data_IF_723210853837
#
_entry.id   IF_723210853837
#
_cell.length_a   1.000
_cell.length_b   1.000
_cell.length_c   1.000
_cell.angle_alpha   90.00
_cell.angle_beta   90.00
_cell.angle_gamma   90.00
#
_symmetry.space_group_name_H-M   'P 1'
#
loop_
_entity.id
_entity.type
_entity.pdbx_description
1 polymer ?
#
# COMPACT_ATOMS: atom_id res chain seq x y z
N UNK A 1 1.28 -42.17 -11.98
CA UNK A 1 2.35 -41.39 -11.37
C UNK A 1 1.74 -40.28 -11.78
N UNK A 2 1.17 -39.61 -10.93
CA UNK A 2 0.82 -37.73 -11.36
C UNK A 2 1.79 -36.88 -10.30
N UNK A 3 2.51 -35.98 -10.90
CA UNK A 3 3.12 -34.93 -10.43
C UNK A 3 2.24 -33.85 -9.84
N UNK A 4 1.97 -33.60 -8.96
CA UNK A 4 1.60 -32.45 -7.67
C UNK A 4 2.66 -31.42 -8.34
N UNK A 5 1.86 -30.51 -8.96
CA UNK A 5 2.89 -29.07 -8.97
C UNK A 5 2.29 -28.14 -8.02
N UNK A 6 3.12 -28.05 -6.92
CA UNK A 6 3.09 -27.16 -5.47
C UNK A 6 3.58 -25.78 -6.49
N UNK A 7 2.23 -24.96 -6.48
CA UNK A 7 2.78 -23.59 -6.86
C UNK A 7 3.31 -22.83 -5.62
N UNK A 8 4.71 -22.31 -6.17
CA UNK A 8 5.44 -21.28 -5.16
C UNK A 8 4.44 -20.15 -4.67
N UNK A 9 3.64 -20.16 -4.20
CA UNK A 9 3.21 -18.17 -3.73
C UNK A 9 4.38 -17.56 -3.58
N UNK A 10 4.28 -16.61 -4.76
CA UNK A 10 5.16 -15.54 -4.21
C UNK A 10 4.52 -14.75 -3.24
N UNK A 11 5.49 -14.74 -1.82
CA UNK A 11 5.30 -13.58 -0.89
C UNK A 11 5.21 -11.96 -1.86
N UNK A 12 4.21 -11.83 -1.72
CA UNK A 12 4.01 -10.44 -2.26
C UNK A 12 4.34 -9.92 -0.90
N UNK A 13 5.19 -8.46 -1.25
CA UNK A 13 5.69 -7.09 -0.26
C UNK A 13 4.46 -6.47 -0.03
N UNK A 14 4.05 -6.67 1.07
CA UNK A 14 3.00 -6.22 1.83
C UNK A 14 3.74 -4.26 2.52
N UNK A 15 2.97 -3.55 1.77
CA UNK A 15 3.52 -2.11 2.12
C UNK A 15 1.96 -1.26 2.53
N UNK A 16 2.56 -0.74 3.20
CA UNK A 16 1.28 0.59 4.13
C UNK A 16 1.97 2.01 3.27
N UNK A 17 0.86 2.60 2.86
CA UNK A 17 0.80 3.64 2.35
C UNK A 17 0.19 4.72 3.35
N UNK A 18 0.76 5.68 4.16
CA UNK A 18 0.14 6.52 4.51
C UNK A 18 -0.14 7.86 3.81
N UNK A 19 -1.79 8.03 3.95
CA UNK A 19 -2.15 9.19 3.44
C UNK A 19 -1.62 10.45 4.20
N UNK A 20 -2.03 11.36 3.88
CA UNK A 20 -2.03 12.71 4.84
C UNK A 20 -3.21 12.75 5.08
N UNK A 21 -4.35 13.10 4.79
CA UNK A 21 -5.07 13.33 5.32
C UNK A 21 -6.30 12.28 4.94
N UNK A 22 -8.00 12.49 5.28
CA UNK A 22 -9.04 11.74 4.84
C UNK A 22 -8.69 11.22 3.13
N UNK A 23 -9.50 10.12 2.88
CA UNK A 23 -9.53 9.74 1.78
C UNK A 23 -10.40 10.60 0.71
N UNK A 24 -9.94 11.34 -0.17
CA UNK A 24 -10.44 12.74 -1.05
C UNK A 24 -9.88 11.93 -2.56
N UNK A 25 -10.43 12.70 -3.52
CA UNK A 25 -10.38 12.39 -4.51
C UNK A 25 -9.16 12.35 -4.70
N UNK A 26 -7.96 13.79 -4.55
CA UNK A 26 -6.51 13.64 -4.56
C UNK A 26 -6.30 11.93 -4.69
N UNK A 27 -6.41 11.24 -4.44
CA UNK A 27 -6.22 9.91 -3.87
C UNK A 27 -6.92 8.95 -4.81
N UNK A 28 -7.57 8.99 -5.81
CA UNK A 28 -8.16 8.24 -6.39
C UNK A 28 -7.50 7.14 -7.91
N UNK A 29 -6.31 7.98 -7.50
CA UNK A 29 -5.10 7.37 -8.28
C UNK A 29 -4.13 6.01 -7.83
N UNK A 30 -4.50 6.07 -6.61
CA UNK A 30 -4.03 5.11 -6.00
C UNK A 30 -4.85 3.81 -5.47
N UNK A 31 -6.10 4.39 -5.63
CA UNK A 31 -7.55 3.54 -5.35
C UNK A 31 -7.55 2.68 -6.58
N UNK A 32 -7.74 3.27 -7.97
CA UNK A 32 -7.63 3.01 -9.37
C UNK A 32 -6.43 1.93 -9.51
N UNK A 33 -4.92 1.90 -8.91
CA UNK A 33 -3.83 1.27 -9.34
C UNK A 33 -4.30 -0.15 -8.78
N UNK A 34 -4.72 0.23 -7.12
CA UNK A 34 -5.38 -1.10 -6.84
C UNK A 34 -6.41 -2.14 -6.98
N UNK A 35 -7.11 -1.60 -7.39
CA UNK A 35 -8.09 -2.14 -8.81
C UNK A 35 -7.64 -2.60 -9.41
N UNK A 36 -7.18 -1.89 -10.49
CA UNK A 36 -6.66 -2.19 -11.88
C UNK A 36 -5.32 -3.35 -11.83
N UNK A 37 -4.95 -3.37 -10.70
CA UNK A 37 -4.17 -4.28 -10.04
C UNK A 37 -2.75 -4.25 -10.64
N UNK A 38 -2.44 -2.43 -10.56
CA UNK A 38 -1.18 -2.49 -11.00
C UNK A 38 -0.20 -2.53 -10.10
N UNK A 39 -0.45 -2.50 -8.63
CA UNK A 39 0.72 -2.39 -7.69
C UNK A 39 1.00 -5.29 -7.32
N UNK A 40 -0.56 -5.73 -7.78
CA UNK A 40 -0.58 -6.86 -7.73
C UNK A 40 0.75 -7.06 -9.14
N UNK A 41 0.73 -6.67 -9.93
CA UNK A 41 1.54 -7.07 -11.38
C UNK A 41 3.18 -6.52 -11.02
N UNK A 42 3.52 -5.77 -9.97
CA UNK A 42 4.55 -5.51 -9.15
C UNK A 42 5.03 -6.16 -8.39
N UNK A 43 3.85 -7.55 -8.05
CA UNK A 43 4.45 -8.02 -6.87
C UNK A 43 4.36 -7.01 -5.56
N UNK A 44 2.98 -6.23 -5.19
CA UNK A 44 3.21 -5.67 -3.98
C UNK A 44 1.59 -5.37 -3.71
N UNK A 45 1.40 -5.31 -2.24
CA UNK A 45 0.49 -5.25 -1.65
C UNK A 45 -0.20 -4.30 -1.08
N UNK A 46 -0.54 -3.19 -1.58
CA UNK A 46 -0.53 -1.84 -1.44
C UNK A 46 -1.75 -1.79 -0.31
N UNK A 47 -1.46 -1.10 1.13
CA UNK A 47 -2.36 -0.56 2.18
C UNK A 47 -2.41 0.92 2.60
N UNK A 48 -3.77 1.30 1.92
CA UNK A 48 -4.01 2.74 1.94
C UNK A 48 -4.35 2.88 3.22
N UNK A 49 -3.60 3.61 4.10
CA UNK A 49 -3.93 4.06 5.38
C UNK A 49 -4.46 5.53 5.20
N UNK A 50 -5.55 5.96 6.05
CA UNK A 50 -5.86 7.17 6.01
C UNK A 50 -4.89 7.89 6.62
N UNK A 51 -4.79 9.25 6.35
CA UNK A 51 -4.05 10.18 7.49
C UNK A 51 -5.40 11.07 7.98
N UNK A 52 -4.76 11.53 9.00
CA UNK A 52 -5.49 12.82 10.38
C UNK A 52 -4.63 13.53 10.79
N UNK A 53 -4.66 14.49 11.24
CA UNK A 53 -4.02 15.82 12.19
C UNK A 53 -3.34 15.15 13.12
N UNK A 54 -3.96 14.44 13.77
CA UNK A 54 -3.48 13.26 15.14
C UNK A 54 -2.04 12.26 14.41
N UNK A 55 -2.33 11.77 13.00
CA UNK A 55 -1.58 11.02 12.53
C UNK A 55 -0.36 11.60 10.99
N UNK A 56 -0.02 11.93 11.58
CA UNK A 56 1.08 12.84 10.29
C UNK A 56 1.98 11.44 9.59
N UNK A 57 1.90 11.51 8.24
CA UNK A 57 2.97 11.10 7.48
C UNK A 57 3.98 10.49 8.18
N UNK A 58 4.76 11.58 8.17
CA UNK A 58 6.08 11.55 8.26
C UNK A 58 6.33 10.75 10.01
N UNK A 59 5.82 11.10 10.86
CA UNK A 59 5.85 10.36 12.12
C UNK A 59 5.24 8.53 11.53
N UNK A 60 4.31 8.42 11.27
CA UNK A 60 3.71 6.91 11.32
C UNK A 60 5.20 6.19 10.14
N UNK A 61 5.99 7.01 9.37
CA UNK A 61 7.18 6.15 8.65
C UNK A 61 8.39 5.98 9.17
N UNK A 62 8.71 6.87 10.29
CA UNK A 62 9.47 7.19 10.97
C UNK A 62 9.16 5.66 12.27
N UNK A 63 8.10 5.67 13.17
CA UNK A 63 7.63 4.82 14.16
C UNK A 63 7.84 3.55 12.73
N UNK A 64 7.74 3.29 12.16
CA UNK A 64 7.52 1.52 11.01
C UNK A 64 5.99 1.89 11.66
N UNK A 65 4.62 2.85 11.15
CA UNK A 65 3.59 2.26 11.68
C UNK A 65 3.71 2.19 9.95
N UNK A 66 3.97 2.48 9.08
CA UNK A 66 4.20 2.34 7.15
C UNK A 66 5.21 2.74 6.93
N UNK A 67 5.25 1.89 5.27
CA UNK A 67 6.55 1.95 4.70
C UNK A 67 7.10 3.48 4.19
N UNK A 68 5.33 3.83 3.15
CA UNK A 68 5.70 5.11 2.42
C UNK A 68 4.61 6.02 3.42
N UNK A 69 4.65 7.53 2.76
CA UNK A 69 4.18 8.29 3.44
C UNK A 69 3.79 9.82 2.73
N UNK A 70 2.87 10.14 2.29
CA UNK A 70 3.04 11.37 1.22
C UNK A 70 2.48 12.67 2.27
N UNK A 71 3.14 13.35 1.83
CA UNK A 71 3.53 14.56 2.65
C UNK A 71 3.24 15.78 1.27
N UNK A 72 3.14 17.19 2.06
CA UNK A 72 3.30 18.42 1.11
C UNK A 72 5.17 18.63 1.65
N UNK A 73 5.31 19.10 0.51
CA UNK A 73 6.69 20.12 0.56
C UNK A 73 6.40 21.43 1.50
#
# INVERSE_FOLDING_TARGET
>A
MCLAVSTVAHSRDQIRLQLKWHHQFQFAGYYAAQEKGYFKEENLDVVLIEGSKDKPALKQVLEGSAEYGISDS
#
